data_IF_601140234888
#
_entry.id   IF_601140234888
#
_cell.length_a   1.000
_cell.length_b   1.000
_cell.length_c   1.000
_cell.angle_alpha   90.00
_cell.angle_beta   90.00
_cell.angle_gamma   90.00
#
_symmetry.space_group_name_H-M   'P 1'
#
loop_
_entity.id
_entity.type
_entity.pdbx_description
1 polymer ?
#
# COMPACT_ATOMS: atom_id res chain seq x y z
N UNK A 1 4.94 26.99 -1.28
CA UNK A 1 4.84 26.30 -0.48
C UNK A 1 5.79 26.44 0.82
N UNK A 2 5.63 25.88 1.86
CA UNK A 2 6.66 26.31 3.63
C UNK A 2 7.12 24.62 2.70
N UNK A 3 6.62 23.60 2.15
CA UNK A 3 7.23 22.11 2.66
C UNK A 3 8.77 22.65 1.71
N UNK A 4 8.18 23.15 0.30
CA UNK A 4 9.62 23.88 -0.85
C UNK A 4 10.58 23.84 -0.01
N UNK A 5 10.26 25.58 0.40
CA UNK A 5 11.52 26.09 0.98
C UNK A 5 12.14 25.71 2.66
N UNK A 6 11.80 24.41 2.99
CA UNK A 6 12.16 23.15 3.45
C UNK A 6 13.08 22.34 2.92
N UNK A 7 12.88 22.09 1.63
CA UNK A 7 13.32 20.33 0.98
C UNK A 7 14.67 22.05 -0.01
N UNK A 8 13.94 23.12 0.03
CA UNK A 8 15.67 23.48 -0.45
C UNK A 8 17.10 23.93 0.35
N UNK A 9 16.44 24.04 1.81
CA UNK A 9 17.39 24.47 2.77
C UNK A 9 17.55 23.30 3.32
N UNK A 10 17.09 21.92 3.86
CA UNK A 10 17.42 21.17 4.78
C UNK A 10 18.03 19.58 3.69
N UNK A 11 17.67 19.50 2.73
CA UNK A 11 18.06 18.25 1.73
C UNK A 11 19.15 19.06 1.27
N UNK A 12 20.50 18.62 1.45
CA UNK A 12 21.80 18.32 1.23
C UNK A 12 22.13 18.64 -0.35
N UNK A 13 22.49 18.92 -1.06
CA UNK A 13 22.86 18.72 -2.62
C UNK A 13 23.83 18.01 -2.90
N UNK A 14 23.24 16.01 -2.77
CA UNK A 14 23.89 14.91 -3.06
C UNK A 14 24.30 15.42 -4.88
N UNK A 15 25.27 15.60 -4.93
CA UNK A 15 26.28 15.47 -5.97
C UNK A 15 25.85 14.37 -6.63
N UNK A 16 25.48 13.20 -7.74
CA UNK A 16 25.57 11.98 -8.18
C UNK A 16 26.92 11.65 -8.34
N UNK A 17 27.62 11.04 -7.86
CA UNK A 17 28.92 10.27 -7.59
C UNK A 17 29.20 9.99 -8.94
N UNK A 18 28.74 9.46 -9.71
CA UNK A 18 28.99 9.35 -11.18
C UNK A 18 27.47 9.53 -12.44
N UNK A 19 27.39 10.36 -13.48
CA UNK A 19 26.60 10.72 -14.03
C UNK A 19 27.06 9.33 -15.55
N UNK A 20 26.87 8.32 -15.23
CA UNK A 20 26.75 7.52 -16.57
C UNK A 20 25.52 7.34 -17.34
N UNK A 21 25.69 8.35 -18.58
CA UNK A 21 25.05 8.90 -19.63
C UNK A 21 24.47 7.43 -19.90
N UNK A 22 23.21 6.70 -19.41
CA UNK A 22 22.98 5.65 -19.58
C UNK A 22 22.15 5.92 -21.16
N UNK A 23 23.22 4.84 -21.63
CA UNK A 23 22.37 4.48 -23.44
C UNK A 23 21.14 3.88 -23.26
N UNK A 24 20.26 4.40 -24.46
CA UNK A 24 18.90 3.57 -24.74
C UNK A 24 19.11 2.35 -24.38
N UNK A 25 19.77 1.32 -24.87
CA UNK A 25 20.08 -0.14 -24.97
C UNK A 25 19.96 -0.44 -22.98
N UNK A 26 21.36 0.39 -22.47
CA UNK A 26 21.45 0.18 -21.15
C UNK A 26 20.24 -0.07 -20.10
N UNK A 27 19.23 1.42 -20.57
CA UNK A 27 18.33 1.43 -19.93
C UNK A 27 17.23 0.22 -19.92
N UNK A 28 16.78 -0.33 -21.20
CA UNK A 28 16.27 -1.13 -21.73
C UNK A 28 16.47 -2.71 -20.95
N UNK A 29 18.17 -2.52 -20.77
CA UNK A 29 18.48 -4.02 -20.37
C UNK A 29 18.22 -4.06 -18.62
N UNK A 30 18.03 -2.93 -18.54
CA UNK A 30 18.08 -2.69 -16.74
C UNK A 30 16.49 -3.06 -16.28
N UNK A 31 15.85 -2.53 -17.16
CA UNK A 31 14.36 -2.66 -17.58
C UNK A 31 13.73 -4.32 -17.09
N UNK A 32 14.38 -4.89 -18.03
CA UNK A 32 14.28 -6.07 -18.67
C UNK A 32 15.24 -6.97 -17.12
N UNK A 33 16.27 -6.68 -16.89
CA UNK A 33 16.56 -7.53 -15.14
C UNK A 33 15.86 -7.07 -14.16
N UNK A 34 15.15 -6.30 -13.95
CA UNK A 34 14.15 -6.41 -12.53
C UNK A 34 12.83 -6.68 -12.87
N UNK A 35 12.58 -6.54 -14.07
CA UNK A 35 11.05 -7.07 -14.34
C UNK A 35 11.02 -8.52 -14.36
N UNK A 36 12.71 -9.46 -14.77
CA UNK A 36 12.84 -10.39 -14.78
C UNK A 36 13.26 -11.55 -13.66
N UNK A 37 13.55 -10.34 -12.79
CA UNK A 37 13.81 -11.26 -11.15
C UNK A 37 12.24 -11.17 -10.09
N UNK A 38 12.67 -12.64 -9.80
CA UNK A 38 11.30 -13.37 -9.41
C UNK A 38 10.86 -12.72 -8.01
N UNK A 39 11.87 -12.84 -7.49
CA UNK A 39 11.66 -11.94 -6.06
C UNK A 39 11.21 -10.56 -5.61
N UNK A 40 11.72 -9.64 -6.79
CA UNK A 40 10.90 -8.40 -6.92
C UNK A 40 9.59 -8.02 -7.41
N UNK A 41 9.39 -9.22 -8.28
CA UNK A 41 7.97 -9.54 -9.02
C UNK A 41 7.01 -10.13 -7.69
N UNK A 42 7.22 -11.02 -7.32
CA UNK A 42 6.21 -11.78 -6.36
C UNK A 42 6.27 -10.13 -5.30
N UNK A 43 7.48 -9.57 -4.31
CA UNK A 43 6.73 -8.40 -3.68
C UNK A 43 6.12 -7.14 -4.21
N UNK A 44 6.17 -6.65 -5.56
CA UNK A 44 5.80 -5.86 -6.59
C UNK A 44 4.23 -6.06 -6.34
N UNK A 45 4.21 -7.74 -6.61
CA UNK A 45 2.43 -8.05 -7.09
C UNK A 45 1.60 -8.05 -5.47
N UNK A 46 2.29 -8.20 -4.43
CA UNK A 46 1.64 -8.47 -3.05
C UNK A 46 1.54 -7.10 -2.71
N UNK A 47 2.45 -5.66 -2.97
CA UNK A 47 2.08 -4.98 -2.80
C UNK A 47 1.53 -4.06 -3.53
N UNK A 48 1.23 -4.03 -5.11
CA UNK A 48 0.36 -3.80 -6.05
C UNK A 48 -1.61 -4.46 -5.14
N UNK A 49 -1.13 -5.53 -4.74
CA UNK A 49 -2.34 -6.23 -4.47
C UNK A 49 -2.76 -5.15 -3.21
N UNK A 50 -2.14 -5.19 -2.31
CA UNK A 50 -2.55 -4.21 -0.74
C UNK A 50 -3.15 -2.89 -1.16
N UNK A 51 -2.37 -2.14 -2.15
CA UNK A 51 -2.42 -0.94 -2.44
C UNK A 51 -4.12 -0.99 -3.47
N UNK A 52 -3.64 -1.56 -4.07
CA UNK A 52 -5.61 -1.35 -4.53
C UNK A 52 -6.16 -2.05 -3.94
N UNK A 53 -6.47 -2.89 -2.59
CA UNK A 53 -7.44 -2.96 -2.07
C UNK A 53 -7.53 -1.70 -1.10
N UNK A 54 -6.98 -1.13 -0.65
CA UNK A 54 -6.67 0.11 -0.20
C UNK A 54 -7.77 1.45 -0.68
N UNK A 55 -6.91 1.69 -1.91
CA UNK A 55 -7.89 2.45 -2.94
C UNK A 55 -9.06 1.80 -3.47
N UNK A 56 -9.30 0.96 -3.36
CA UNK A 56 -10.89 -0.02 -4.03
C UNK A 56 -11.63 0.40 -2.77
N UNK A 57 -11.23 0.02 -1.07
CA UNK A 57 -12.12 0.12 -0.52
C UNK A 57 -12.41 1.27 0.07
N UNK A 58 -11.34 2.65 -0.58
CA UNK A 58 -11.60 3.85 0.37
C UNK A 58 -12.59 4.55 -0.81
N UNK A 59 -12.41 4.25 -2.29
CA UNK A 59 -13.43 4.74 -2.90
C UNK A 59 -14.96 4.03 -3.17
N UNK A 60 -15.07 3.03 -2.08
CA UNK A 60 -16.45 2.27 -2.25
C UNK A 60 -16.88 3.11 -0.70
N UNK A 61 -15.70 2.98 0.06
CA UNK A 61 -16.61 3.43 1.66
C UNK A 61 -17.81 4.34 1.79
N UNK A 62 -17.72 5.86 1.18
CA UNK A 62 -18.73 6.77 1.22
C UNK A 62 -20.26 5.98 0.72
N UNK A 63 -19.89 5.37 0.06
CA UNK A 63 -21.49 4.36 -0.56
C UNK A 63 -22.61 3.83 0.53
N UNK A 64 -21.78 3.09 1.30
CA UNK A 64 -21.81 2.30 2.05
C UNK A 64 -22.65 3.06 3.27
N UNK A 65 -21.55 4.06 3.94
CA UNK A 65 -22.01 4.43 4.54
C UNK A 65 -22.99 5.75 4.74
N UNK A 66 -23.29 6.24 3.53
CA UNK A 66 -24.52 6.87 2.86
C UNK A 66 -25.23 6.12 2.74
N UNK A 67 -25.41 5.01 2.24
CA UNK A 67 -26.60 4.19 2.67
C UNK A 67 -27.28 3.83 4.44
N UNK A 68 -26.21 4.15 5.03
CA UNK A 68 -26.78 4.08 6.60
C UNK A 68 -27.24 5.38 7.23
N UNK A 69 -26.84 6.01 6.35
CA UNK A 69 -27.84 7.25 6.79
C UNK A 69 -26.87 8.11 7.35
N UNK A 70 -25.16 7.60 7.82
CA UNK A 70 -23.92 8.74 8.15
C UNK A 70 -23.46 9.38 7.35
N UNK A 71 -23.58 10.71 8.15
CA UNK A 71 -23.25 12.06 7.60
C UNK A 71 -21.75 12.16 6.70
N UNK A 72 -21.31 12.75 6.23
CA UNK A 72 -19.79 13.11 5.75
C UNK A 72 -18.67 13.49 7.13
N UNK A 73 -19.32 14.17 7.77
CA UNK A 73 -18.58 14.48 8.87
C UNK A 73 -18.31 13.02 9.86
N UNK A 74 -19.38 12.28 9.99
CA UNK A 74 -19.09 11.18 10.85
C UNK A 74 -18.24 10.09 10.22
N UNK A 75 -19.06 9.99 8.66
CA UNK A 75 -17.67 8.78 8.14
C UNK A 75 -16.72 9.67 7.89
N UNK A 76 -15.75 10.46 8.05
CA UNK A 76 -14.56 11.27 8.27
C UNK A 76 -14.36 10.84 9.37
N UNK A 77 -14.34 10.86 10.95
CA UNK A 77 -13.92 10.35 12.16
C UNK A 77 -13.98 8.86 11.85
N UNK A 78 -14.81 7.84 11.54
CA UNK A 78 -15.13 6.36 11.24
C UNK A 78 -13.95 5.98 10.37
N UNK A 79 -13.88 6.71 9.02
CA UNK A 79 -12.89 6.67 8.41
C UNK A 79 -10.88 6.79 9.07
N UNK A 80 -10.73 7.75 9.93
CA UNK A 80 -9.88 7.69 10.62
C UNK A 80 -9.17 6.84 11.60
N UNK A 81 -10.37 5.92 11.76
CA UNK A 81 -9.54 4.07 12.32
C UNK A 81 -8.64 3.53 11.74
N UNK A 82 -9.09 3.28 10.08
CA UNK A 82 -8.38 2.99 9.18
C UNK A 82 -6.96 3.23 9.34
N UNK A 83 -6.63 4.87 9.05
CA UNK A 83 -5.43 5.73 9.54
C UNK A 83 -4.70 5.51 10.51
N UNK A 84 -5.19 5.38 11.85
CA UNK A 84 -4.94 4.83 13.27
C UNK A 84 -4.38 3.68 12.85
N UNK A 85 -4.90 2.31 12.38
CA UNK A 85 -4.85 0.84 12.28
C UNK A 85 -2.91 0.89 11.51
N UNK A 86 -3.01 1.51 9.92
CA UNK A 86 -1.97 2.14 9.69
C UNK A 86 -0.75 2.78 10.18
N UNK A 87 -1.01 3.72 10.53
CA UNK A 87 0.26 4.36 11.92
C UNK A 87 0.61 3.54 12.76
N UNK A 88 -0.52 2.58 13.46
CA UNK A 88 0.20 1.73 14.33
C UNK A 88 0.88 0.77 14.01
N UNK A 89 0.52 -0.22 12.80
CA UNK A 89 1.12 -0.92 11.68
C UNK A 89 2.90 -1.28 11.17
N UNK A 90 2.58 0.57 11.01
CA UNK A 90 3.78 1.29 10.57
C UNK A 90 5.13 1.36 12.18
N UNK A 91 4.62 1.70 12.81
CA UNK A 91 5.16 2.08 14.55
C UNK A 91 5.97 0.47 14.85
N UNK A 92 4.76 -0.40 14.58
CA UNK A 92 5.50 -2.09 15.46
C UNK A 92 6.00 -2.34 14.16
N UNK A 93 6.22 -2.42 12.90
CA UNK A 93 7.06 -2.66 11.23
C UNK A 93 8.28 -1.96 11.87
N UNK A 94 8.52 -0.54 11.96
CA UNK A 94 9.81 -0.14 12.40
C UNK A 94 10.68 -0.85 13.35
N UNK A 95 9.72 -1.37 14.26
CA UNK A 95 10.75 -2.04 15.85
C UNK A 95 10.84 -3.25 15.62
N UNK A 96 10.44 -4.12 14.39
CA UNK A 96 10.34 -5.80 14.44
C UNK A 96 10.25 -6.21 13.10
N UNK A 97 10.23 -5.36 11.77
CA UNK A 97 10.89 -6.07 10.43
C UNK A 97 12.12 -5.89 10.56
N UNK A 98 12.94 -5.63 10.94
CA UNK A 98 14.75 -5.83 11.28
C UNK A 98 15.05 -7.84 11.75
N UNK A 99 14.05 -7.62 12.93
CA UNK A 99 14.27 -8.84 13.86
C UNK A 99 13.46 -10.03 13.43
N UNK A 100 12.26 -10.12 12.76
CA UNK A 100 10.93 -10.53 12.45
C UNK A 100 11.81 -11.29 10.57
N UNK A 101 12.48 -10.45 9.89
CA UNK A 101 12.71 -10.14 8.56
C UNK A 101 11.71 -9.81 7.65
N UNK A 102 11.84 -9.26 6.13
CA UNK A 102 11.03 -8.56 5.61
C UNK A 102 9.56 -9.52 5.03
N UNK A 103 9.90 -10.97 4.49
CA UNK A 103 8.83 -11.92 4.14
C UNK A 103 8.38 -12.17 5.21
N UNK A 104 8.35 -12.50 5.95
CA UNK A 104 7.78 -13.07 7.07
C UNK A 104 7.04 -11.82 7.86
N UNK A 105 7.07 -10.94 7.67
CA UNK A 105 6.24 -9.67 7.80
C UNK A 105 5.43 -9.13 6.25
N UNK A 106 5.64 -9.68 5.75
CA UNK A 106 4.85 -9.61 4.33
C UNK A 106 3.48 -10.56 4.56
N UNK A 107 3.88 -11.83 4.74
CA UNK A 107 3.24 -12.90 4.73
C UNK A 107 2.28 -12.81 5.96
N UNK A 108 2.57 -12.31 7.25
CA UNK A 108 2.05 -11.77 8.66
C UNK A 108 0.81 -10.86 8.18
N UNK A 109 1.36 -9.76 7.73
CA UNK A 109 -0.13 -8.64 7.05
C UNK A 109 -0.38 -8.87 6.12
N UNK A 110 -0.31 -10.07 4.63
CA UNK A 110 -1.05 -10.37 4.14
C UNK A 110 -2.48 -11.34 5.07
N UNK A 111 -1.78 -12.21 5.87
CA UNK A 111 -2.77 -12.91 6.76
C UNK A 111 -3.62 -12.15 7.33
N UNK A 112 -3.39 -11.40 7.92
CA UNK A 112 -3.96 -10.38 8.81
C UNK A 112 -5.09 -9.27 7.93
N UNK A 113 -4.98 -9.36 6.78
CA UNK A 113 -5.71 -8.18 5.83
C UNK A 113 -6.65 -8.97 5.34
N UNK A 114 -6.66 -10.62 5.12
CA UNK A 114 -7.59 -11.86 5.00
C UNK A 114 -8.44 -11.79 5.70
N UNK A 115 -8.00 -11.84 6.73
CA UNK A 115 -9.02 -11.65 8.54
C UNK A 115 -9.45 -10.57 8.53
N UNK A 116 -9.24 -9.62 8.34
CA UNK A 116 -10.09 -8.37 8.25
C UNK A 116 -11.12 -8.05 7.49
N UNK A 117 -10.81 -8.73 6.48
CA UNK A 117 -11.91 -8.45 5.28
C UNK A 117 -13.09 -10.10 5.53
N UNK A 118 -12.57 -10.97 6.33
CA UNK A 118 -13.49 -11.86 6.69
C UNK A 118 -14.24 -11.87 7.81
N UNK A 119 -13.77 -11.25 8.51
CA UNK A 119 -14.43 -10.15 9.55
C UNK A 119 -15.71 -9.41 8.87
N UNK A 120 -15.30 -8.51 7.89
CA UNK A 120 -16.06 -7.95 7.47
C UNK A 120 -17.60 -8.74 6.67
N UNK A 121 -16.50 -9.55 6.05
CA UNK A 121 -17.46 -10.08 5.23
C UNK A 121 -18.91 -11.21 6.42
N UNK A 122 -18.41 -11.74 7.67
CA UNK A 122 -18.97 -12.09 8.91
C UNK A 122 -20.22 -10.95 8.73
N UNK A 123 -19.89 -9.50 9.53
CA UNK A 123 -20.43 -8.92 9.97
C UNK A 123 -21.20 -8.40 8.61
N UNK A 124 -21.03 -8.75 7.71
CA UNK A 124 -22.15 -8.03 6.62
C UNK A 124 -23.43 -9.66 6.25
N UNK A 125 -22.65 -10.54 6.46
CA UNK A 125 -23.74 -11.62 6.76
C UNK A 125 -24.84 -11.80 7.30
N UNK A 126 -24.33 -11.06 8.62
CA UNK A 126 -24.74 -11.18 10.05
C UNK A 126 -26.06 -9.98 10.02
N UNK A 127 -26.21 -9.33 8.91
CA UNK A 127 -26.89 -7.73 8.66
C UNK A 127 -26.28 -6.39 9.60
N UNK A 128 -25.30 -6.81 10.23
CA UNK A 128 -25.28 -5.62 11.55
C UNK A 128 -24.48 -4.16 10.99
N UNK A 129 -25.69 -3.16 11.09
CA UNK A 129 -25.82 -2.00 10.15
C UNK A 129 -25.03 -0.99 10.90
N UNK A 130 -24.38 -0.92 12.40
CA UNK A 130 -23.52 0.01 12.94
C UNK A 130 -22.36 -0.01 12.35
N UNK A 131 -21.88 1.59 12.08
CA UNK A 131 -20.85 2.14 11.08
C UNK A 131 -19.16 1.20 12.18
N UNK A 132 -19.55 0.75 13.36
CA UNK A 132 -18.54 0.09 14.15
C UNK A 132 -17.99 -1.57 13.53
N UNK A 133 -19.01 -1.75 12.87
CA UNK A 133 -18.59 -2.93 12.47
C UNK A 133 -18.21 -3.11 10.99
N UNK A 134 -18.19 -1.85 10.25
CA UNK A 134 -17.15 -1.69 8.73
C UNK A 134 -15.81 -1.50 9.42
N UNK A 135 -15.43 -0.01 10.49
CA UNK A 135 -14.77 0.29 10.80
C UNK A 135 -13.59 -0.52 11.80
N UNK A 136 -13.80 -1.06 12.45
CA UNK A 136 -13.48 -2.43 13.27
C UNK A 136 -12.69 -3.51 12.12
N UNK A 137 -13.19 -3.60 11.30
CA UNK A 137 -11.87 -4.23 10.22
C UNK A 137 -11.07 -3.10 9.51
N UNK A 138 -11.40 -2.11 9.22
CA UNK A 138 -10.51 -1.25 8.87
C UNK A 138 -9.46 -1.14 9.28
N UNK A 139 -9.86 -0.76 10.83
CA UNK A 139 -9.15 -0.71 12.01
C UNK A 139 -7.80 -1.79 11.13
N UNK A 140 -8.17 -2.91 11.53
CA UNK A 140 -7.18 -3.94 11.32
C UNK A 140 -6.52 -4.56 9.91
N UNK A 141 -7.27 -3.69 9.07
CA UNK A 141 -6.80 -3.24 8.06
C UNK A 141 -5.86 -2.19 7.20
N UNK A 142 -6.02 -1.50 8.37
CA UNK A 142 -5.18 -0.24 7.85
C UNK A 142 -3.55 -0.80 9.19
N UNK A 143 -4.05 -1.44 9.58
CA UNK A 143 -2.97 -2.36 10.55
C UNK A 143 -1.57 -2.97 9.45
N UNK A 144 -2.83 -3.98 9.10
CA UNK A 144 -1.74 -5.00 8.88
C UNK A 144 -1.12 -4.69 7.43
N UNK A 145 -2.41 -3.56 6.34
CA UNK A 145 -1.28 -2.66 5.21
C UNK A 145 -0.19 -1.89 5.44
N UNK A 146 -0.29 -1.38 6.10
CA UNK A 146 1.17 -0.80 6.81
C UNK A 146 2.38 -1.53 7.22
N UNK A 147 1.86 -2.73 7.48
CA UNK A 147 3.41 -3.64 8.01
C UNK A 147 3.23 -4.15 6.04
N UNK A 148 2.57 -4.52 5.46
CA UNK A 148 2.67 -5.32 4.38
C UNK A 148 3.32 -4.43 3.19
N UNK A 149 2.32 -2.87 2.71
CA UNK A 149 3.41 -2.14 1.87
C UNK A 149 4.46 -2.00 2.04
N UNK A 150 4.90 -1.44 3.01
CA UNK A 150 6.39 -0.77 3.57
C UNK A 150 7.34 -2.09 3.47
N UNK A 151 7.14 -3.25 3.65
CA UNK A 151 7.97 -4.66 3.73
C UNK A 151 8.19 -5.27 2.35
N UNK A 152 6.92 -4.77 1.50
CA UNK A 152 6.56 -5.03 0.37
C UNK A 152 7.52 -4.73 -0.66
N UNK A 153 7.82 -3.47 -0.69
CA UNK A 153 8.70 -1.88 -1.32
C UNK A 153 9.88 -2.61 -0.62
N UNK A 154 10.38 -2.74 0.32
CA UNK A 154 12.07 -2.87 1.09
C UNK A 154 12.06 -3.90 0.21
N UNK A 155 11.25 -5.69 0.21
CA UNK A 155 11.95 -6.49 -0.07
C UNK A 155 11.74 -6.54 -1.85
N UNK A 156 11.07 -6.24 -2.07
CA UNK A 156 11.19 -6.23 -4.17
C UNK A 156 12.40 -4.94 -4.43
N UNK A 157 12.58 -3.72 -3.88
CA UNK A 157 14.20 -2.77 -3.89
C UNK A 157 15.16 -3.69 -3.81
N UNK A 158 15.11 -4.19 -2.79
CA UNK A 158 16.81 -4.89 -2.11
C UNK A 158 16.90 -5.92 -2.83
N UNK A 159 16.32 -6.85 -3.48
CA UNK A 159 16.37 -8.15 -4.68
C UNK A 159 17.11 -7.32 -5.50
N UNK A 160 17.19 -6.31 -6.03
CA UNK A 160 17.41 -5.52 -7.43
C UNK A 160 19.02 -4.99 -7.43
N UNK A 161 19.39 -5.20 -5.99
CA UNK A 161 21.34 -4.50 -5.89
C UNK A 161 21.11 -3.05 -6.30
N UNK A 162 22.07 -2.86 -7.44
CA UNK A 162 22.13 -1.57 -8.10
C UNK A 162 20.99 -0.85 -9.13
N UNK A 163 20.36 -1.68 -9.16
CA UNK A 163 18.88 -1.04 -9.99
C UNK A 163 17.95 -0.85 -9.04
N UNK A 164 17.84 -0.43 -7.79
CA UNK A 164 17.03 0.24 -7.15
C UNK A 164 16.05 1.01 -7.37
N UNK A 165 16.58 2.07 -8.30
CA UNK A 165 15.78 2.84 -9.15
C UNK A 165 15.12 2.59 -10.01
N UNK A 166 15.36 1.84 -11.13
CA UNK A 166 14.68 1.65 -11.97
C UNK A 166 13.59 0.89 -11.12
N UNK A 167 13.92 -0.12 -10.24
CA UNK A 167 13.06 -0.52 -9.43
C UNK A 167 11.59 -0.50 -8.30
N UNK A 168 12.41 0.68 -8.01
CA UNK A 168 11.20 1.64 -7.35
C UNK A 168 10.26 2.47 -8.33
N UNK A 169 10.84 2.74 -9.73
CA UNK A 169 9.82 3.59 -10.53
C UNK A 169 8.90 2.34 -10.66
N UNK A 170 9.46 0.69 -11.55
CA UNK A 170 8.20 0.15 -12.07
C UNK A 170 7.14 -0.61 -10.55
N UNK A 171 8.13 -0.63 -9.50
CA UNK A 171 7.55 -1.00 -8.39
C UNK A 171 5.74 0.52 -8.27
N UNK A 172 5.79 1.24 -8.24
CA UNK A 172 5.40 2.40 -8.18
C UNK A 172 4.25 2.40 -9.60
N UNK A 173 4.47 2.61 -10.63
CA UNK A 173 3.53 2.56 -11.28
C UNK A 173 3.26 1.40 -11.25
N UNK A 174 3.40 -0.01 -10.98
CA UNK A 174 2.68 -1.18 -11.27
C UNK A 174 1.55 -1.20 -9.78
N UNK A 175 1.74 -0.51 -8.92
CA UNK A 175 1.04 -0.22 -7.88
C UNK A 175 -0.51 0.56 -7.90
N UNK A 176 0.36 1.97 -8.61
CA UNK A 176 -0.86 2.45 -9.23
C UNK A 176 -1.74 1.86 -10.24
N UNK A 177 -1.26 1.10 -11.62
CA UNK A 177 -2.37 0.63 -12.22
C UNK A 177 -3.26 -0.42 -11.88
N UNK A 178 -2.70 -1.22 -10.67
CA UNK A 178 -3.45 -2.19 -9.95
C UNK A 178 -4.33 -0.96 -9.07
N UNK A 179 -4.47 0.15 -8.43
CA UNK A 179 -5.27 0.85 -7.83
C UNK A 179 -6.15 1.02 -8.97
N UNK A 180 -5.87 1.60 -10.05
CA UNK A 180 -6.70 2.34 -10.92
C UNK A 180 -7.61 1.01 -11.48
N UNK A 181 -7.09 -0.05 -12.01
CA UNK A 181 -7.86 -1.46 -12.31
C UNK A 181 -8.65 -1.58 -11.67
N UNK A 182 -8.57 -2.25 -10.32
CA UNK A 182 -9.17 -2.32 -9.41
C UNK A 182 -9.97 -1.47 -9.36
N UNK A 183 -9.99 -0.82 -9.07
CA UNK A 183 -10.53 0.57 -8.08
C UNK A 183 -11.93 0.83 -9.47
N UNK A 184 -11.66 0.98 -10.51
CA UNK A 184 -12.92 0.96 -11.43
C UNK A 184 -13.47 -0.22 -11.61
N UNK A 185 -12.36 -1.40 -11.49
CA UNK A 185 -13.67 -2.27 -11.60
C UNK A 185 -14.85 -2.66 -10.91
N UNK A 186 -14.37 -2.30 -9.90
CA UNK A 186 -15.53 -2.21 -7.77
C UNK A 186 -16.22 -1.85 -8.12
N UNK A 187 -16.30 -0.33 -8.44
CA UNK A 187 -16.96 0.41 -9.23
C UNK A 187 -18.15 0.10 -10.03
N UNK A 188 -17.62 -0.10 -10.87
CA UNK A 188 -18.64 -0.20 -12.20
C UNK A 188 -19.06 -1.84 -12.01
N UNK A 189 -18.60 -3.25 -10.97
CA UNK A 189 -19.51 -3.88 -10.45
C UNK A 189 -20.63 -3.71 -9.36
N UNK A 190 -20.55 -2.34 -8.70
CA UNK A 190 -21.34 -2.06 -7.20
C UNK A 190 -21.96 -1.15 -7.39
N UNK A 191 -21.61 -0.25 -8.37
CA UNK A 191 -22.91 0.91 -8.48
C UNK A 191 -24.10 0.89 -9.32
#
# INVERSE_FOLDING_TARGET
SFLFLCTLKFIPKTKPLNFEKFSNPELLDSYYKVISNKTFLNFTILGATQTAIFFSTFSFMPYEFDRMGISSTEFSIWLAFNGLGYFIGNLINSNYASKIGISKMVFIGCLGTSFAFGLMFVFHILNFKYPLFISLPLFIFGFFNGITIANSIIGGISATGKLSGTATGIAGATQMTFAAILGTFIIACGG
#
